data_IF_847649405250
#
_entry.id   IF_847649405250
#
_cell.length_a   1.000
_cell.length_b   1.000
_cell.length_c   1.000
_cell.angle_alpha   90.00
_cell.angle_beta   90.00
_cell.angle_gamma   90.00
#
_symmetry.space_group_name_H-M   'P 1'
#
loop_
_entity.id
_entity.type
_entity.pdbx_description
1 polymer ?
#
# COMPACT_ATOMS: atom_id res chain seq x y z
N UNK A 1 -24.70 -17.05 -24.90
CA UNK A 1 -23.76 -16.41 -24.74
C UNK A 1 -22.58 -16.48 -23.47
N UNK A 2 -21.10 -16.96 -24.15
CA UNK A 2 -19.93 -16.53 -23.53
C UNK A 2 -19.52 -15.52 -22.82
N UNK A 3 -18.78 -15.22 -21.60
CA UNK A 3 -18.20 -14.33 -21.02
C UNK A 3 -17.13 -13.42 -21.95
N UNK A 4 -16.67 -14.05 -23.21
CA UNK A 4 -15.81 -13.78 -24.06
C UNK A 4 -16.12 -13.11 -25.03
N UNK A 5 -17.77 -13.72 -25.65
CA UNK A 5 -19.08 -12.92 -26.50
C UNK A 5 -19.45 -11.97 -26.49
N UNK A 6 -19.79 -11.63 -24.55
CA UNK A 6 -19.90 -10.55 -23.86
C UNK A 6 -19.05 -9.55 -23.92
N UNK A 7 -17.87 -9.82 -23.85
CA UNK A 7 -16.77 -8.70 -23.90
C UNK A 7 -16.68 -8.04 -25.12
N UNK A 8 -16.07 -8.55 -26.33
CA UNK A 8 -15.83 -8.59 -27.90
C UNK A 8 -17.26 -7.11 -28.01
N UNK A 9 -18.54 -7.78 -28.01
CA UNK A 9 -19.79 -7.02 -28.05
C UNK A 9 -19.83 -5.71 -27.02
N UNK A 10 -19.66 -5.31 -26.20
CA UNK A 10 -19.36 -4.19 -25.79
C UNK A 10 -18.34 -3.57 -25.72
N UNK A 11 -16.73 -4.11 -25.76
CA UNK A 11 -16.16 -3.31 -26.70
C UNK A 11 -16.20 -2.50 -28.12
N UNK A 12 -16.79 -3.51 -29.16
CA UNK A 12 -17.32 -2.96 -30.04
C UNK A 12 -18.20 -1.30 -30.23
N UNK A 13 -18.96 -1.36 -28.89
CA UNK A 13 -20.04 -0.46 -28.77
C UNK A 13 -19.44 0.75 -27.44
N UNK A 14 -18.28 0.44 -26.93
CA UNK A 14 -18.13 0.90 -25.87
C UNK A 14 -16.74 2.45 -26.97
N UNK A 15 -17.11 3.65 -26.01
CA UNK A 15 -15.80 4.76 -26.31
C UNK A 15 -14.79 4.48 -26.16
N UNK A 16 -13.51 4.79 -26.97
CA UNK A 16 -12.17 4.17 -26.73
C UNK A 16 -11.54 4.60 -25.04
N UNK A 17 -11.79 5.47 -24.66
CA UNK A 17 -11.80 5.54 -22.96
C UNK A 17 -12.07 4.45 -22.23
N UNK A 18 -12.96 3.77 -22.07
CA UNK A 18 -13.44 2.40 -21.69
C UNK A 18 -12.66 1.74 -21.89
N UNK A 19 -12.46 1.15 -23.63
CA UNK A 19 -11.25 -0.14 -24.64
C UNK A 19 -10.09 0.12 -23.58
N UNK A 20 -9.77 1.26 -23.63
CA UNK A 20 -8.34 1.69 -23.04
C UNK A 20 -8.32 1.13 -21.41
N UNK A 21 -9.04 1.88 -20.48
CA UNK A 21 -9.41 1.29 -19.07
C UNK A 21 -9.35 -0.24 -19.05
N UNK A 22 -10.12 -1.02 -19.68
CA UNK A 22 -10.85 -2.32 -19.80
C UNK A 22 -9.12 -2.67 -20.34
N UNK A 23 -8.28 -2.63 -21.42
CA UNK A 23 -7.20 -3.07 -21.97
C UNK A 23 -6.43 -2.80 -20.46
N UNK A 24 -5.67 -1.89 -20.04
CA UNK A 24 -5.42 -1.57 -18.69
C UNK A 24 -5.40 -2.31 -18.07
N UNK A 25 -6.80 -3.07 -17.10
CA UNK A 25 -6.83 -3.89 -15.96
C UNK A 25 -6.09 -5.00 -16.61
N UNK A 26 -6.82 -5.81 -18.05
CA UNK A 26 -6.60 -7.04 -18.49
C UNK A 26 -4.63 -7.40 -18.23
N UNK A 27 -3.83 -6.30 -18.89
CA UNK A 27 -2.94 -6.00 -19.30
C UNK A 27 -1.58 -6.18 -17.32
N UNK A 28 -2.67 -5.31 -16.81
CA UNK A 28 -2.32 -5.41 -15.17
C UNK A 28 -2.39 -6.82 -14.36
N UNK A 29 -3.91 -7.63 -14.52
CA UNK A 29 -3.67 -8.59 -14.25
C UNK A 29 -3.04 -9.85 -15.23
N UNK A 30 -2.47 -9.58 -16.46
CA UNK A 30 -1.48 -10.74 -17.26
C UNK A 30 -0.40 -10.24 -17.25
N UNK A 31 -0.16 -9.39 -16.57
CA UNK A 31 1.70 -9.20 -15.90
C UNK A 31 1.66 -9.70 -14.54
N UNK A 32 1.93 -11.02 -14.64
CA UNK A 32 2.46 -10.79 -12.63
C UNK A 32 2.90 -10.50 -12.63
N UNK A 33 2.37 -9.07 -11.44
CA UNK A 33 2.93 -8.46 -10.69
C UNK A 33 4.02 -9.06 -10.11
N UNK A 34 5.41 -8.97 -9.90
CA UNK A 34 6.57 -9.26 -9.11
C UNK A 34 5.50 -10.08 -7.70
N UNK A 35 5.33 -11.32 -7.93
CA UNK A 35 4.51 -12.09 -6.47
C UNK A 35 5.48 -11.57 -5.73
N UNK A 36 5.05 -10.71 -4.35
CA UNK A 36 5.81 -10.20 -3.55
C UNK A 36 5.96 -11.67 -2.70
N UNK A 37 7.31 -12.18 -2.94
CA UNK A 37 7.68 -13.36 -2.25
C UNK A 37 7.73 -13.18 -1.33
N UNK A 38 7.13 -12.59 -0.27
CA UNK A 38 7.15 -12.46 1.28
C UNK A 38 6.21 -11.42 1.81
N UNK A 39 5.00 -11.96 1.23
CA UNK A 39 3.82 -11.07 2.04
C UNK A 39 3.92 -10.90 3.09
N UNK A 40 4.81 -10.71 4.38
CA UNK A 40 4.46 -10.77 5.87
C UNK A 40 3.40 -9.06 5.84
N UNK A 41 1.75 -9.15 6.07
CA UNK A 41 1.64 -7.87 6.77
C UNK A 41 2.49 -6.96 7.38
N UNK A 42 2.17 -5.96 6.84
CA UNK A 42 2.74 -4.66 7.64
C UNK A 42 3.16 -5.15 8.99
N UNK A 43 2.06 -5.27 9.62
CA UNK A 43 1.94 -5.69 11.30
C UNK A 43 2.75 -6.62 11.59
N UNK A 44 3.50 -7.99 10.79
CA UNK A 44 4.21 -8.55 10.80
C UNK A 44 5.42 -7.92 11.13
N UNK A 45 5.67 -7.58 9.91
CA UNK A 45 7.12 -6.78 9.84
C UNK A 45 7.11 -5.57 10.86
N UNK A 46 6.10 -5.37 11.69
CA UNK A 46 6.65 -4.23 12.85
C UNK A 46 6.73 -5.06 14.04
N UNK A 47 6.05 -6.46 14.29
CA UNK A 47 6.52 -7.03 15.34
C UNK A 47 7.77 -7.72 15.47
N UNK A 48 8.03 -8.20 14.15
CA UNK A 48 10.03 -8.15 14.03
C UNK A 48 10.88 -7.05 14.85
N UNK A 49 10.30 -5.91 13.95
CA UNK A 49 11.04 -4.74 14.74
C UNK A 49 11.04 -4.92 15.72
N UNK A 50 9.46 -4.49 16.97
CA UNK A 50 9.60 -4.77 18.43
C UNK A 50 10.35 -5.77 18.87
N UNK A 51 10.37 -6.63 18.60
CA UNK A 51 10.96 -8.00 18.84
C UNK A 51 12.66 -7.40 19.26
N UNK A 52 12.85 -6.90 17.91
CA UNK A 52 15.03 -6.18 18.26
C UNK A 52 14.68 -5.47 19.00
N UNK A 53 13.95 -4.53 19.76
CA UNK A 53 13.85 -3.07 20.63
C UNK A 53 14.36 -3.97 21.94
N UNK A 54 14.86 -3.46 22.72
CA UNK A 54 15.32 -3.36 24.33
C UNK A 54 14.14 -2.80 24.90
N UNK A 55 13.53 -3.30 26.05
CA UNK A 55 12.40 -3.31 27.10
C UNK A 55 12.80 -1.44 27.60
N UNK A 56 13.92 -1.38 27.71
CA UNK A 56 14.73 0.02 28.33
C UNK A 56 14.64 1.24 27.18
N UNK A 57 14.10 1.02 26.08
CA UNK A 57 14.06 1.85 25.08
C UNK A 57 12.58 2.73 24.69
N UNK A 58 11.73 1.46 25.25
CA UNK A 58 10.34 1.60 25.45
C UNK A 58 9.74 2.95 26.53
N UNK A 59 10.88 3.02 27.71
CA UNK A 59 10.62 3.97 28.59
C UNK A 59 10.63 5.53 28.20
N UNK A 60 11.35 5.60 27.00
CA UNK A 60 12.22 6.29 26.27
C UNK A 60 11.07 6.57 25.39
N UNK A 61 10.17 6.50 24.57
CA UNK A 61 8.75 6.80 23.97
C UNK A 61 7.90 7.51 24.49
N UNK A 62 7.98 8.66 23.14
CA UNK A 62 6.91 9.43 24.53
C UNK A 62 5.39 8.77 24.21
N UNK A 63 4.22 9.66 25.24
CA UNK A 63 3.15 8.85 25.47
C UNK A 63 2.12 9.53 24.45
N UNK A 64 2.48 10.46 23.63
CA UNK A 64 1.87 11.23 22.55
C UNK A 64 1.97 10.09 20.95
N UNK A 65 2.74 9.76 21.05
CA UNK A 65 3.21 8.37 19.89
C UNK A 65 3.36 9.67 19.08
N UNK A 66 3.21 9.78 18.24
CA UNK A 66 4.04 10.64 16.78
C UNK A 66 3.43 11.92 16.68
N UNK A 67 2.81 12.34 17.48
CA UNK A 67 2.11 13.95 17.36
C UNK A 67 3.13 14.98 17.35
N UNK A 68 3.98 14.52 17.93
CA UNK A 68 5.12 15.51 18.29
C UNK A 68 6.26 15.00 17.61
N UNK A 69 6.56 14.33 16.54
CA UNK A 69 7.20 13.57 15.66
C UNK A 69 8.34 14.72 14.94
N UNK A 70 8.17 15.86 14.94
CA UNK A 70 9.56 17.08 14.93
C UNK A 70 10.05 17.73 15.69
N UNK A 71 9.46 17.32 17.02
CA UNK A 71 9.67 17.89 18.08
C UNK A 71 11.49 17.36 18.78
N UNK A 72 10.59 15.45 18.34
CA UNK A 72 11.40 14.50 18.44
C UNK A 72 12.84 14.43 17.74
N UNK A 73 12.44 14.59 16.30
CA UNK A 73 13.53 14.55 15.24
C UNK A 73 14.59 15.60 14.91
N UNK A 74 14.10 17.14 15.27
CA UNK A 74 14.48 17.99 14.96
C UNK A 74 14.83 19.16 16.09
N UNK A 75 14.28 18.84 17.28
CA UNK A 75 14.17 19.85 18.46
C UNK A 75 13.39 21.35 18.26
N UNK A 76 13.09 21.37 16.77
CA UNK A 76 12.09 22.28 16.80
C UNK A 76 11.01 22.26 17.65
N UNK A 77 10.94 23.27 18.64
CA UNK A 77 9.66 23.53 19.65
C UNK A 77 8.33 23.83 18.16
N UNK A 78 7.17 23.53 19.09
CA UNK A 78 5.77 24.14 18.36
C UNK A 78 6.00 26.08 18.29
N UNK A 79 6.48 26.27 17.08
CA UNK A 79 6.23 28.10 16.61
C UNK A 79 4.79 28.46 17.33
N UNK A 80 4.86 29.47 18.85
CA UNK A 80 3.74 29.70 19.51
C UNK A 80 3.45 31.42 18.23
#
# INVERSE_FOLDING_TARGET
MTAKEQLLQEIEQAPESLIQSCLELILSHKTPAPSPQNNKPIWEIADEIIATIPEESFDQIPTDAAANLDYYLYGNSPQK
#
